data_IF_193433045722
#
_entry.id   IF_193433045722
#
_cell.length_a   1.000
_cell.length_b   1.000
_cell.length_c   1.000
_cell.angle_alpha   90.00
_cell.angle_beta   90.00
_cell.angle_gamma   90.00
#
_symmetry.space_group_name_H-M   'P 1'
#
loop_
_entity.id
_entity.type
_entity.pdbx_description
1 polymer ?
#
# COMPACT_ATOMS: atom_id res chain seq x y z
N UNK A 1 11.11 -0.09 -0.46
CA UNK A 1 11.96 -1.75 -0.69
C UNK A 1 11.48 -2.17 -1.37
N UNK A 2 11.65 -3.84 -1.63
CA UNK A 2 11.14 -4.40 -2.91
C UNK A 2 9.57 -4.71 -3.00
N UNK A 3 9.52 -4.88 -4.28
CA UNK A 3 7.99 -5.35 -4.63
C UNK A 3 6.54 -6.39 -3.72
N UNK A 4 7.96 -7.40 -3.76
CA UNK A 4 7.41 -8.49 -2.97
C UNK A 4 7.15 -8.06 -1.50
N UNK A 5 8.18 -7.11 -0.57
CA UNK A 5 8.27 -6.78 0.45
C UNK A 5 6.99 -5.55 0.95
N UNK A 6 6.84 -5.13 -0.63
CA UNK A 6 5.36 -4.28 -0.22
C UNK A 6 4.23 -4.75 -0.03
N UNK A 7 4.56 -5.53 -1.27
CA UNK A 7 3.02 -6.77 -1.45
C UNK A 7 2.75 -6.95 0.13
N UNK A 8 3.66 -7.97 0.54
CA UNK A 8 3.72 -8.98 1.80
C UNK A 8 3.74 -8.21 2.99
N UNK A 9 4.17 -6.97 3.18
CA UNK A 9 3.96 -6.03 4.53
C UNK A 9 2.43 -5.59 4.59
N UNK A 10 2.02 -5.34 3.14
CA UNK A 10 0.61 -4.82 3.17
C UNK A 10 -0.49 -5.09 3.28
N UNK A 11 -0.37 -6.60 3.10
CA UNK A 11 -1.20 -7.90 2.56
C UNK A 11 -1.34 -7.86 3.92
N UNK A 12 -0.15 -8.89 4.80
CA UNK A 12 -0.08 -8.81 6.47
C UNK A 12 -1.26 -7.90 7.08
N UNK A 13 -0.57 -6.38 6.92
CA UNK A 13 -1.20 -5.63 8.00
C UNK A 13 -2.86 -5.62 7.39
N UNK A 14 -3.40 -5.58 6.39
CA UNK A 14 -4.56 -5.80 6.01
C UNK A 14 -5.61 -6.82 6.69
N UNK A 15 -5.02 -8.14 6.20
CA UNK A 15 -5.04 -9.54 7.00
C UNK A 15 -5.38 -9.44 8.68
N UNK A 16 -4.36 -8.55 9.38
CA UNK A 16 -4.84 -8.38 10.72
C UNK A 16 -5.75 -7.23 11.21
N UNK A 17 -5.85 -6.48 10.37
CA UNK A 17 -7.00 -5.60 10.49
C UNK A 17 -8.61 -6.25 10.11
N UNK A 18 -8.60 -6.83 9.15
CA UNK A 18 -9.86 -7.55 8.22
C UNK A 18 -10.40 -8.48 9.48
N UNK A 19 -9.15 -9.50 9.89
CA UNK A 19 -9.58 -10.77 10.73
C UNK A 19 -10.57 -10.71 11.63
N UNK A 20 -10.78 -9.56 12.70
CA UNK A 20 -11.78 -9.52 13.41
C UNK A 20 -13.36 -9.54 12.49
N UNK A 21 -13.36 -9.23 12.01
CA UNK A 21 -14.14 -8.58 10.67
C UNK A 21 -15.03 -10.22 9.55
N UNK A 22 -14.39 -10.98 10.02
CA UNK A 22 -14.59 -12.19 8.94
C UNK A 22 -15.80 -12.77 9.00
N UNK A 23 -16.34 -13.19 10.58
CA UNK A 23 -17.26 -13.68 10.59
C UNK A 23 -18.65 -12.69 10.08
N UNK A 24 -18.42 -11.67 9.58
CA UNK A 24 -19.50 -9.98 9.91
C UNK A 24 -19.78 -9.57 8.79
N UNK A 25 -18.31 -9.78 7.79
CA UNK A 25 -18.20 -9.01 6.24
C UNK A 25 -18.85 -10.25 5.89
N UNK A 26 -19.49 -10.03 4.39
CA UNK A 26 -19.33 -10.77 3.18
C UNK A 26 -17.83 -11.28 2.69
N UNK A 27 -17.53 -12.85 2.48
CA UNK A 27 -16.42 -13.09 1.83
C UNK A 27 -15.72 -12.14 0.25
N UNK A 28 -17.09 -11.71 -0.36
CA UNK A 28 -16.31 -11.42 -1.94
C UNK A 28 -15.97 -9.80 -1.29
N UNK A 29 -16.50 -9.34 -0.02
CA UNK A 29 -16.30 -7.73 0.24
C UNK A 29 -14.51 -7.83 0.77
N UNK A 30 -14.09 -9.10 1.78
CA UNK A 30 -12.63 -9.02 2.58
C UNK A 30 -12.14 -9.60 1.18
N UNK A 31 -12.29 -10.28 0.06
CA UNK A 31 -11.54 -10.58 -1.28
C UNK A 31 -11.53 -8.77 -1.71
N UNK A 32 -12.28 -8.41 -1.94
CA UNK A 32 -11.92 -7.31 -2.75
C UNK A 32 -11.16 -6.01 -2.03
N UNK A 33 -11.39 -6.26 -0.52
CA UNK A 33 -10.54 -5.00 0.35
C UNK A 33 -8.85 -5.74 0.49
N UNK A 34 -8.52 -7.17 0.30
CA UNK A 34 -7.41 -7.34 0.00
C UNK A 34 -6.75 -6.82 -1.19
N UNK A 35 -7.60 -7.29 -2.36
CA UNK A 35 -7.21 -7.25 -4.12
C UNK A 35 -7.24 -5.15 -4.16
N UNK A 36 -7.70 -4.56 -3.26
CA UNK A 36 -7.21 -3.40 -3.09
C UNK A 36 -6.38 -2.81 -2.92
N UNK A 37 -5.80 -3.44 -1.21
CA UNK A 37 -4.44 -3.64 -0.94
C UNK A 37 -3.14 -3.80 -1.77
N UNK A 38 -3.47 -4.89 -2.34
CA UNK A 38 -2.26 -5.80 -3.20
C UNK A 38 -2.55 -4.93 -4.10
N UNK A 39 -3.03 -4.17 -5.41
CA UNK A 39 -3.00 -3.23 -5.99
C UNK A 39 -2.39 -2.15 -5.51
N UNK A 40 -2.82 -1.52 -4.42
CA UNK A 40 -2.78 -0.16 -3.96
C UNK A 40 -1.01 -0.42 -3.28
N UNK A 41 -0.87 -1.16 -2.84
CA UNK A 41 1.05 -1.97 -2.56
C UNK A 41 1.85 -1.55 -3.40
N UNK A 42 1.64 -1.39 -4.40
CA UNK A 42 2.39 -0.94 -5.74
C UNK A 42 2.13 0.23 -6.37
N UNK A 43 0.84 0.72 -6.40
CA UNK A 43 0.33 1.71 -7.14
C UNK A 43 1.37 3.53 -7.15
N UNK A 44 1.87 3.53 -6.32
CA UNK A 44 2.90 4.98 -6.04
C UNK A 44 3.94 4.46 -6.86
N UNK A 45 4.69 3.31 -7.11
CA UNK A 45 5.42 3.03 -7.38
C UNK A 45 5.31 3.22 -9.40
N UNK A 46 3.99 3.77 -9.92
CA UNK A 46 3.74 3.71 -11.15
C UNK A 46 4.71 5.02 -11.64
N UNK A 47 4.95 5.74 -10.82
CA UNK A 47 5.75 7.38 -11.21
C UNK A 47 7.51 6.13 -11.79
N UNK A 48 8.00 5.52 -11.44
CA UNK A 48 8.61 4.19 -12.04
C UNK A 48 8.71 3.71 -13.45
N UNK A 49 9.24 3.83 -13.87
CA UNK A 49 9.24 3.37 -15.53
C UNK A 49 9.28 2.00 -15.44
N UNK A 50 10.31 1.35 -14.56
CA UNK A 50 10.68 -0.09 -14.33
C UNK A 50 9.85 -1.33 -12.89
N UNK A 51 9.00 -0.23 -12.82
CA UNK A 51 7.91 -0.68 -11.69
C UNK A 51 7.76 -1.73 -11.75
N UNK A 52 7.25 -3.09 -11.00
CA UNK A 52 6.86 -4.08 -10.34
C UNK A 52 5.17 -4.01 -11.49
N UNK A 53 4.52 -2.64 -11.02
CA UNK A 53 2.95 -2.51 -11.97
C UNK A 53 2.84 -2.41 -12.98
N UNK A 54 4.10 -2.10 -13.92
CA UNK A 54 3.96 -2.15 -15.32
C UNK A 54 4.11 -3.83 -16.03
N UNK A 55 5.16 -4.90 -15.28
CA UNK A 55 5.13 -5.50 -15.82
C UNK A 55 4.64 -7.27 -15.67
N UNK A 56 3.76 -7.28 -15.26
CA UNK A 56 2.90 -8.17 -14.56
C UNK A 56 3.74 -9.29 -13.88
N UNK A 57 4.85 -8.72 -13.14
CA UNK A 57 5.75 -9.73 -12.48
C UNK A 57 6.16 -8.84 -11.68
N UNK A 58 6.12 -9.30 -10.07
CA UNK A 58 6.52 -8.76 -8.95
C UNK A 58 7.99 -9.24 -8.30
N UNK A 59 9.06 -8.29 -8.67
CA UNK A 59 10.41 -8.55 -8.41
C UNK A 59 10.64 -8.55 -6.69
N UNK A 60 11.25 -10.23 -6.66
CA UNK A 60 11.73 -10.71 -5.44
C UNK A 60 10.96 -12.05 -5.03
N UNK A 61 9.11 -12.20 -5.84
CA UNK A 61 9.14 -13.24 -5.28
C UNK A 61 9.32 -14.64 -6.11
N UNK A 62 9.75 -15.68 -5.71
CA UNK A 62 10.14 -16.30 -6.27
C UNK A 62 9.17 -18.23 -5.49
N UNK A 63 9.36 -19.31 -5.68
CA UNK A 63 8.52 -20.19 -5.57
C UNK A 63 6.98 -20.35 -5.96
N UNK A 64 6.25 -21.02 -5.20
CA UNK A 64 5.18 -21.42 -4.96
C UNK A 64 4.01 -20.43 -4.78
N UNK A 65 4.91 -19.43 -3.74
CA UNK A 65 4.05 -18.05 -3.06
C UNK A 65 4.44 -17.07 -4.25
N UNK A 66 5.62 -16.96 -4.95
CA UNK A 66 5.58 -16.42 -6.44
C UNK A 66 4.86 -16.81 -7.80
N UNK A 67 4.68 -17.79 -7.48
CA UNK A 67 3.18 -17.91 -8.43
C UNK A 67 2.39 -17.39 -9.13
N UNK A 68 1.76 -17.74 -7.66
CA UNK A 68 0.10 -17.11 -7.22
C UNK A 68 0.37 -15.60 -7.49
N UNK A 69 1.24 -14.86 -6.48
CA UNK A 69 1.61 -13.31 -6.50
C UNK A 69 1.52 -13.16 -8.17
N UNK A 70 2.42 -13.55 -8.90
CA UNK A 70 2.57 -12.96 -10.50
C UNK A 70 1.08 -13.75 -11.04
N UNK A 71 0.22 -14.65 -11.00
CA UNK A 71 -0.82 -15.02 -11.06
C UNK A 71 -1.36 -14.08 -11.13
N UNK A 72 -1.89 -13.32 -10.23
CA UNK A 72 -2.54 -12.23 -9.72
C UNK A 72 -1.84 -10.91 -10.50
N UNK A 73 -0.59 -10.80 -10.78
CA UNK A 73 0.35 -9.61 -11.13
C UNK A 73 -0.15 -9.09 -12.34
N UNK A 74 -0.73 -10.09 -13.35
CA UNK A 74 -1.42 -10.30 -14.69
C UNK A 74 -2.23 -8.90 -14.53
N UNK A 75 -3.05 -8.07 -14.12
CA UNK A 75 -3.74 -7.03 -13.52
C UNK A 75 -3.04 -5.69 -13.56
N UNK A 76 -1.71 -6.03 -13.08
CA UNK A 76 -1.27 -4.78 -12.35
C UNK A 76 -0.91 -3.60 -13.66
N UNK A 77 -0.59 -4.05 -15.08
CA UNK A 77 -0.15 -3.13 -16.62
C UNK A 77 -1.41 -2.31 -16.52
N UNK A 78 -2.86 -2.75 -16.41
CA UNK A 78 -3.39 -1.87 -16.38
C UNK A 78 -4.00 -0.94 -15.47
N UNK A 79 -4.01 -1.36 -14.48
CA UNK A 79 -3.67 -0.35 -13.13
C UNK A 79 -2.48 0.53 -13.02
N UNK A 80 -1.13 0.28 -13.76
CA UNK A 80 -0.26 0.81 -13.62
C UNK A 80 -0.40 2.13 -14.84
N UNK A 81 -0.98 1.30 -16.26
CA UNK A 81 -0.77 2.41 -17.52
C UNK A 81 -1.85 3.56 -16.84
N UNK A 82 -3.21 2.84 -16.47
CA UNK A 82 -4.19 4.23 -15.90
C UNK A 82 -3.44 5.35 -15.24
N UNK A 83 -2.96 4.78 -13.88
CA UNK A 83 -2.63 5.26 -12.96
C UNK A 83 -1.74 6.40 -13.77
N UNK A 84 -0.23 6.00 -14.15
CA UNK A 84 0.76 6.84 -14.73
C UNK A 84 -0.09 8.04 -15.93
N UNK A 85 -0.68 7.33 -17.09
CA UNK A 85 -1.22 7.88 -17.83
C UNK A 85 -2.19 8.89 -18.11
N UNK A 86 -3.33 8.55 -16.97
CA UNK A 86 -4.63 8.85 -17.17
C UNK A 86 -4.57 9.88 -15.32
N UNK A 87 -4.14 10.13 -14.85
CA UNK A 87 -3.84 10.06 -13.58
C UNK A 87 -3.20 10.66 -12.92
N UNK A 88 -1.43 9.88 -12.96
CA UNK A 88 -0.83 11.07 -12.49
C UNK A 88 0.11 12.09 -13.45
N UNK A 89 0.08 12.05 -15.10
CA UNK A 89 0.69 13.32 -15.79
C UNK A 89 -0.68 14.34 -15.27
N UNK A 90 -1.92 13.93 -15.99
CA UNK A 90 -3.00 15.27 -15.55
C UNK A 90 -2.92 15.98 -14.16
N UNK A 91 -2.67 14.98 -12.91
CA UNK A 91 -2.37 15.90 -11.59
C UNK A 91 -1.01 16.39 -11.89
N UNK A 92 0.04 16.05 -12.31
CA UNK A 92 1.41 16.29 -12.45
C UNK A 92 1.16 18.45 -13.07
N UNK A 93 0.55 17.84 -14.34
CA UNK A 93 0.29 19.09 -14.77
C UNK A 93 -0.38 20.29 -14.40
N UNK A 94 -2.05 20.02 -13.55
CA UNK A 94 -2.35 20.90 -12.83
C UNK A 94 -1.42 20.79 -11.46
N UNK A 95 -0.56 20.73 -10.94
CA UNK A 95 0.16 20.71 -9.73
C UNK A 95 0.79 22.20 -10.51
N UNK A 96 1.36 21.54 -11.98
CA UNK A 96 2.56 22.55 -12.31
C UNK A 96 2.15 24.13 -12.52
N UNK A 97 0.57 24.11 -12.95
CA UNK A 97 0.25 25.31 -13.23
C UNK A 97 0.17 26.25 -12.14
N UNK A 98 -1.11 25.48 -11.49
CA UNK A 98 -1.20 25.93 -10.01
C UNK A 98 0.27 26.84 -8.85
N UNK A 99 1.17 25.42 -9.24
CA UNK A 99 2.10 26.29 -8.27
C UNK A 99 3.49 26.27 -8.76
N UNK A 100 3.19 26.99 -9.86
CA UNK A 100 4.24 27.42 -11.38
C UNK A 100 5.70 26.52 -10.50
N UNK A 101 5.95 25.30 -10.24
CA UNK A 101 7.03 24.78 -10.38
C UNK A 101 7.12 23.80 -11.37
N UNK A 102 8.42 23.87 -11.66
CA UNK A 102 8.59 22.37 -12.42
C UNK A 102 8.74 21.17 -11.95
N UNK A 103 8.01 20.42 -12.00
CA UNK A 103 8.23 18.88 -11.49
C UNK A 103 9.74 18.28 -12.47
N UNK A 104 10.18 18.07 -12.18
CA UNK A 104 11.04 17.31 -12.79
C UNK A 104 10.27 15.51 -12.07
N UNK A 105 10.29 14.55 -13.06
CA UNK A 105 9.68 13.49 -13.06
C UNK A 105 11.39 12.49 -12.65
N UNK A 106 11.11 12.82 -10.80
CA UNK A 106 11.73 11.68 -10.44
C UNK A 106 11.25 10.40 -9.45
N UNK A 107 11.89 9.51 -9.56
CA UNK A 107 10.91 8.38 -8.39
C UNK A 107 11.12 9.15 -7.11
N UNK A 108 9.77 8.56 -6.72
CA UNK A 108 9.19 9.32 -5.42
C UNK A 108 8.52 10.92 -5.23
N UNK A 109 7.83 11.04 -6.64
CA UNK A 109 7.50 12.25 -6.81
C UNK A 109 6.17 12.87 -6.36
N UNK A 110 4.72 13.21 -7.24
CA UNK A 110 3.48 13.05 -6.21
C UNK A 110 3.02 11.95 -5.68
N UNK A 111 2.76 10.61 -6.37
CA UNK A 111 2.22 9.68 -6.35
C UNK A 111 2.91 8.97 -4.77
N UNK A 112 4.03 9.55 -4.58
CA UNK A 112 4.73 9.12 -2.98
C UNK A 112 4.00 10.12 -2.11
N UNK A 113 3.36 10.82 -2.15
CA UNK A 113 2.90 11.69 -1.24
C UNK A 113 1.60 11.60 -0.49
N UNK A 114 0.83 12.06 0.64
CA UNK A 114 -0.05 11.61 0.95
C UNK A 114 -1.80 12.14 0.35
N UNK A 115 -1.05 13.64 -0.46
CA UNK A 115 -2.27 14.00 -1.54
C UNK A 115 -2.32 13.81 -2.53
N UNK A 116 -1.08 13.43 -2.65
CA UNK A 116 -0.87 12.19 -4.01
C UNK A 116 -2.01 10.75 -4.12
N UNK A 117 -1.59 10.50 -3.06
CA UNK A 117 -2.51 8.77 -2.52
C UNK A 117 -4.41 8.87 -2.45
N UNK A 118 -3.98 9.76 -1.58
CA UNK A 118 -5.42 10.50 -1.67
C UNK A 118 -6.10 10.75 -3.48
N UNK A 119 -5.91 11.74 -4.00
CA UNK A 119 -6.21 12.02 -4.98
C UNK A 119 -6.86 10.86 -6.22
N UNK A 120 -5.37 10.11 -6.14
CA UNK A 120 -4.90 8.82 -7.11
C UNK A 120 -6.28 7.48 -6.28
N UNK A 121 -7.25 7.70 -5.38
CA UNK A 121 -7.71 6.10 -5.27
C UNK A 121 -8.99 7.14 -5.06
N UNK A 122 -9.22 8.85 -5.00
CA UNK A 122 -10.41 9.05 -5.46
C UNK A 122 -10.98 8.87 -7.26
N UNK A 123 -9.83 9.71 -8.01
CA UNK A 123 -9.88 9.50 -9.61
C UNK A 123 -9.65 7.87 -9.81
N UNK A 124 -9.13 7.09 -9.22
CA UNK A 124 -9.26 5.59 -9.80
C UNK A 124 -10.80 5.41 -9.43
N UNK A 125 -11.03 5.51 -8.09
CA UNK A 125 -12.60 4.71 -7.94
C UNK A 125 -13.81 5.45 -9.17
N UNK A 126 -13.63 6.89 -9.32
CA UNK A 126 -14.32 7.27 -10.17
C UNK A 126 -14.00 7.33 -11.63
N UNK A 127 -13.08 6.31 -11.95
CA UNK A 127 -12.85 5.80 -13.13
C UNK A 127 -13.92 4.24 -13.08
N UNK A 128 -13.63 3.70 -11.87
CA UNK A 128 -14.31 2.51 -11.67
C UNK A 128 -15.47 2.59 -11.54
N UNK A 129 -16.38 3.19 -10.79
CA UNK A 129 -17.52 3.92 -10.82
C UNK A 129 -18.10 4.02 -12.37
N UNK A 130 -17.39 4.81 -13.22
CA UNK A 130 -18.28 5.29 -14.77
C UNK A 130 -17.98 4.00 -15.30
N UNK A 131 -17.42 3.22 -15.34
CA UNK A 131 -17.18 1.57 -16.01
C UNK A 131 -18.30 0.74 -15.48
N UNK A 132 -18.23 0.77 -14.34
CA UNK A 132 -19.49 -0.01 -13.65
C UNK A 132 -20.61 -0.11 -14.06
N UNK A 133 -20.71 1.31 -13.94
CA UNK A 133 -22.04 2.01 -14.19
C UNK A 133 -22.44 1.47 -15.86
N UNK A 134 -21.38 1.69 -16.59
CA UNK A 134 -21.08 1.60 -17.96
C UNK A 134 -21.70 0.18 -18.14
N UNK A 135 -21.58 -0.61 -17.46
CA UNK A 135 -21.72 -2.10 -18.09
C UNK A 135 -22.93 -2.66 -17.05
N UNK A 136 -23.67 -1.69 -16.29
CA UNK A 136 -24.56 -1.60 -15.51
C UNK A 136 -24.05 -3.06 -14.18
N UNK A 137 -22.68 -3.15 -13.94
CA UNK A 137 -22.73 -3.40 -12.91
C UNK A 137 -23.14 -2.74 -11.36
N UNK A 138 -22.85 -3.74 -10.20
CA UNK A 138 -23.09 -2.68 -8.81
C UNK A 138 -21.69 -2.38 -8.95
N UNK A 139 -21.88 -1.02 -8.10
CA UNK A 139 -21.23 -0.26 -7.06
C UNK A 139 -20.75 -0.53 -5.69
N UNK A 140 -21.60 -1.48 -5.12
CA UNK A 140 -21.90 -1.97 -3.97
C UNK A 140 -20.08 -2.10 -3.02
N UNK A 141 -19.52 -3.28 -3.99
CA UNK A 141 -17.94 -3.18 -3.51
C UNK A 141 -17.05 -1.83 -4.27
N UNK A 142 -17.24 -1.14 -4.51
CA UNK A 142 -16.13 -0.04 -4.75
C UNK A 142 -15.60 0.48 -3.75
N UNK A 143 -16.37 0.47 -2.57
CA UNK A 143 -16.10 1.53 -1.72
C UNK A 143 -14.88 0.82 -0.51
N UNK A 144 -14.92 -0.82 -0.76
CA UNK A 144 -14.45 -1.55 -0.28
C UNK A 144 -12.88 -1.90 -1.15
N UNK A 145 -13.18 -1.75 -2.72
CA UNK A 145 -12.00 -1.39 -2.97
C UNK A 145 -10.76 -0.55 -3.35
N UNK A 146 -11.99 1.08 -2.69
CA UNK A 146 -11.25 2.11 -2.57
C UNK A 146 -10.35 2.37 -1.23
N UNK A 147 -11.04 1.77 -0.42
CA UNK A 147 -10.60 0.95 1.32
C UNK A 147 -9.09 0.51 1.23
N UNK A 148 -9.43 -0.57 0.46
CA UNK A 148 -8.22 -1.40 0.70
C UNK A 148 -6.94 -0.93 -0.19
N UNK A 149 -7.37 -0.05 -1.33
CA UNK A 149 -6.35 0.41 -2.45
C UNK A 149 -5.20 1.79 -1.65
N UNK A 150 -6.29 2.57 -0.91
CA UNK A 150 -5.91 3.85 0.00
C UNK A 150 -4.99 3.35 1.00
N UNK A 151 -5.66 2.26 1.32
CA UNK A 151 -4.66 1.44 2.52
C UNK A 151 -3.28 1.07 2.42
N UNK A 152 -3.60 0.59 1.38
CA UNK A 152 -2.03 -0.66 0.35
C UNK A 152 -1.15 0.70 -0.20
N UNK A 153 -1.87 1.85 -0.63
CA UNK A 153 -0.61 2.86 -0.95
C UNK A 153 -0.29 3.59 0.32
N UNK A 154 -0.76 3.77 1.61
CA UNK A 154 -0.62 4.09 2.10
C UNK A 154 0.28 3.13 3.23
N UNK A 155 0.40 2.06 3.38
CA UNK A 155 0.96 1.21 3.85
C UNK A 155 2.60 1.29 2.77
N UNK A 156 2.53 1.77 1.62
CA UNK A 156 3.55 1.45 0.45
C UNK A 156 4.57 2.66 0.75
N UNK A 157 4.01 3.91 1.39
CA UNK A 157 4.59 5.18 1.89
C UNK A 157 5.14 5.00 3.23
N UNK A 158 4.84 4.47 3.96
CA UNK A 158 4.84 3.75 5.73
C UNK A 158 6.26 2.99 5.44
N UNK A 159 6.14 2.09 4.52
CA UNK A 159 7.26 0.78 4.33
C UNK A 159 8.39 1.77 3.70
N UNK A 160 8.36 2.62 2.56
CA UNK A 160 9.45 3.92 1.75
C UNK A 160 9.86 4.79 2.91
N UNK A 161 9.07 5.27 3.76
CA UNK A 161 9.51 5.88 4.93
C UNK A 161 10.60 5.35 5.93
N UNK A 162 10.83 3.80 5.86
CA UNK A 162 11.83 3.03 6.25
C UNK A 162 12.89 2.89 5.46
N UNK A 163 13.22 3.54 4.29
CA UNK A 163 14.31 3.13 3.33
C UNK A 163 14.57 4.57 3.44
N UNK A 164 16.56 4.22 3.20
CA UNK A 164 17.42 5.71 2.65
C UNK A 164 16.99 6.98 2.27
N UNK A 165 15.92 6.59 1.01
CA UNK A 165 15.50 7.39 0.16
C UNK A 165 14.12 8.60 0.45
N UNK A 166 13.15 7.38 1.75
CA UNK A 166 12.51 8.00 2.60
C UNK A 166 10.83 8.35 1.46
N UNK A 167 10.30 9.44 2.17
CA UNK A 167 8.81 10.16 1.31
C UNK A 167 8.74 11.31 2.17
N UNK A 168 8.50 12.36 1.40
CA UNK A 168 7.89 13.51 1.08
C UNK A 168 5.90 13.43 1.34
N UNK A 169 5.76 12.92 2.66
CA UNK A 169 4.71 13.03 2.55
C UNK A 169 3.73 14.20 2.75
N UNK A 170 3.51 15.28 2.82
CA UNK A 170 3.44 16.41 2.01
C UNK A 170 4.02 17.14 0.48
N UNK A 171 4.14 16.38 -0.28
CA UNK A 171 4.97 17.23 -1.30
C UNK A 171 3.36 17.02 -2.05
N UNK A 172 3.23 18.25 -2.99
CA UNK A 172 4.04 19.24 -3.50
C UNK A 172 4.78 20.51 -2.38
N UNK A 173 3.91 20.23 -1.43
CA UNK A 173 3.53 21.56 -0.40
C UNK A 173 5.32 21.80 0.31
N UNK A 174 5.37 20.30 0.50
CA UNK A 174 6.54 20.19 1.24
C UNK A 174 7.75 19.40 0.91
N UNK A 175 9.16 19.42 0.37
CA UNK A 175 9.99 18.42 0.58
C UNK A 175 10.32 18.00 1.69
N UNK A 176 10.32 18.41 2.95
CA UNK A 176 10.81 17.80 4.03
C UNK A 176 10.44 15.92 3.83
N UNK A 177 11.32 15.15 4.09
CA UNK A 177 11.39 13.62 3.98
C UNK A 177 11.24 13.08 5.36
N UNK A 178 10.26 11.92 5.46
CA UNK A 178 10.68 10.90 6.49
C UNK A 178 11.70 9.81 5.96
N UNK A 179 13.00 9.30 6.53
CA UNK A 179 13.55 8.71 6.22
C UNK A 179 13.88 7.59 6.98
N UNK A 180 14.25 6.10 6.65
CA UNK A 180 15.10 5.64 7.91
C UNK A 180 16.47 4.57 7.36
N UNK A 181 16.94 3.66 7.80
CA UNK A 181 17.57 2.54 7.34
C UNK A 181 17.81 1.69 6.88
N UNK A 182 16.70 0.69 6.22
CA UNK A 182 16.23 -0.21 5.93
C UNK A 182 16.59 -0.32 4.27
N UNK A 183 17.57 -1.18 3.84
CA UNK A 183 18.19 -0.79 2.14
C UNK A 183 17.50 -2.14 1.12
N UNK A 184 16.79 -1.89 0.44
CA UNK A 184 16.47 -2.49 -0.37
C UNK A 184 17.64 -4.26 -0.71
N UNK A 185 18.60 -3.34 -1.62
CA UNK A 185 19.25 -3.97 -2.28
C UNK A 185 20.28 -5.32 -1.50
N UNK A 186 20.28 -5.19 0.03
CA UNK A 186 21.43 -5.40 0.64
C UNK A 186 20.43 -7.05 0.66
N UNK A 187 21.53 -8.57 0.63
CA UNK A 187 21.00 -9.87 0.85
C UNK A 187 20.59 -10.13 2.33
N UNK A 188 21.20 -9.78 2.95
CA UNK A 188 20.84 -9.86 4.57
C UNK A 188 20.01 -8.99 4.92
N UNK A 189 19.04 -7.99 4.16
CA UNK A 189 17.81 -7.06 5.12
C UNK A 189 16.92 -7.79 5.42
N UNK A 190 16.74 -8.38 6.13
CA UNK A 190 15.76 -8.98 6.89
C UNK A 190 14.51 -8.71 7.56
N UNK A 191 14.78 -7.58 7.86
CA UNK A 191 13.71 -7.03 8.94
C UNK A 191 12.32 -7.10 8.24
N UNK A 192 12.01 -6.28 6.59
CA UNK A 192 10.91 -6.08 6.25
C UNK A 192 10.27 -7.85 6.56
N UNK A 193 10.96 -8.96 6.07
CA UNK A 193 10.48 -10.11 6.10
C UNK A 193 10.26 -10.27 7.93
N UNK A 194 10.99 -10.67 8.58
CA UNK A 194 10.91 -10.76 10.04
C UNK A 194 9.16 -10.26 10.56
N UNK A 195 9.31 -8.77 10.11
CA UNK A 195 8.16 -8.33 10.31
C UNK A 195 6.98 -8.70 9.49
N UNK A 196 7.06 -8.82 8.03
CA UNK A 196 5.41 -9.39 7.68
C UNK A 196 5.32 -10.68 8.29
N UNK A 197 5.82 -11.87 8.72
CA UNK A 197 6.26 -12.88 9.36
C UNK A 197 5.19 -12.48 10.92
N UNK A 198 5.55 -11.29 11.60
CA UNK A 198 5.14 -11.28 12.81
C UNK A 198 3.33 -10.35 12.73
N UNK A 199 3.43 -10.03 11.85
CA UNK A 199 2.50 -9.41 10.93
C UNK A 199 1.12 -10.78 10.98
N UNK A 200 1.89 -11.45 10.05
CA UNK A 200 0.68 -12.72 9.45
C UNK A 200 0.56 -13.75 10.82
N UNK A 201 1.66 -13.47 11.86
CA UNK A 201 1.78 -14.51 13.15
C UNK A 201 0.05 -13.87 13.97
N UNK A 202 0.14 -12.62 13.79
CA UNK A 202 -0.53 -11.65 14.43
C UNK A 202 -1.78 -11.61 14.33
N UNK A 203 -2.18 -11.70 12.84
CA UNK A 203 -3.52 -11.85 12.21
C UNK A 203 -4.28 -13.51 12.31
N UNK A 204 -2.81 -14.49 12.48
CA UNK A 204 -3.58 -15.66 12.44
C UNK A 204 -4.06 -15.90 13.76
N UNK A 205 -3.62 -15.21 15.11
CA UNK A 205 -3.90 -15.15 16.50
C UNK A 205 -5.26 -14.27 16.73
N UNK A 206 -5.21 -13.18 15.55
CA UNK A 206 -6.73 -12.90 15.68
C UNK A 206 -7.81 -13.70 15.14
N UNK A 207 -7.55 -14.93 13.83
CA UNK A 207 -8.39 -15.10 13.37
C UNK A 207 -9.10 -16.51 14.16
N UNK A 208 -7.60 -17.06 15.03
CA UNK A 208 -8.02 -18.38 16.02
C UNK A 208 -8.61 -17.83 16.81
N UNK A 209 -8.24 -16.48 17.77
CA UNK A 209 -8.96 -16.02 19.20
C UNK A 209 -10.43 -16.49 19.10
N UNK A 210 -11.93 -16.24 17.96
CA UNK A 210 -12.90 -16.65 18.27
C UNK A 210 -13.14 -18.28 18.76
N UNK A 211 -12.08 -18.84 18.30
CA UNK A 211 -12.45 -20.54 18.97
C UNK A 211 -11.96 -20.99 19.58
N UNK A 212 -10.90 -20.49 20.58
CA UNK A 212 -10.01 -20.60 21.82
C UNK A 212 -10.33 -19.57 22.91
N UNK A 213 -11.04 -18.07 22.52
CA UNK A 213 -11.23 -17.58 23.98
C UNK A 213 -12.47 -17.27 23.79
N UNK A 214 -13.14 -16.36 24.69
CA UNK A 214 -14.56 -15.75 25.18
C UNK A 214 -14.49 -14.22 24.69
N UNK A 215 -13.20 -13.59 23.76
CA UNK A 215 -13.25 -12.25 23.39
C UNK A 215 -14.44 -12.11 22.24
N UNK A 216 -14.83 -11.14 22.66
CA UNK A 216 -16.03 -10.33 21.79
C UNK A 216 -15.09 -9.71 20.43
N UNK A 217 -16.08 -9.71 19.08
CA UNK A 217 -15.66 -9.01 17.78
C UNK A 217 -14.92 -7.62 18.49
N UNK A 218 -15.43 -6.83 19.36
CA UNK A 218 -15.20 -5.30 19.67
C UNK A 218 -14.22 -5.55 20.19
N UNK A 219 -13.72 -6.33 20.94
CA UNK A 219 -12.40 -6.67 21.97
C UNK A 219 -11.44 -6.87 21.12
N UNK A 220 -11.40 -7.91 19.76
CA UNK A 220 -10.96 -8.51 18.84
C UNK A 220 -10.38 -7.33 17.61
N UNK A 221 -11.20 -6.70 17.61
CA UNK A 221 -11.48 -5.12 16.66
C UNK A 221 -10.28 -4.74 17.18
N UNK A 222 -10.53 -4.09 18.78
CA UNK A 222 -9.13 -3.19 19.63
C UNK A 222 -8.31 -3.87 19.73
N UNK A 223 -7.86 -4.84 19.90
CA UNK A 223 -7.01 -5.42 19.85
C UNK A 223 -5.98 -5.47 18.31
N UNK A 224 -6.31 -6.17 17.42
CA UNK A 224 -6.16 -6.28 15.82
C UNK A 224 -5.27 -3.87 15.66
N UNK A 225 -6.04 -3.30 16.10
CA UNK A 225 -5.77 -1.68 15.58
C UNK A 225 -4.47 -1.62 16.77
N UNK A 226 -4.61 -2.21 18.04
CA UNK A 226 -3.82 -1.74 18.98
C UNK A 226 -2.28 -2.57 18.41
N UNK A 227 -2.74 -3.55 18.10
CA UNK A 227 -0.99 -4.56 17.46
C UNK A 227 -0.58 -3.66 16.15
N UNK A 228 -1.60 -3.52 15.53
CA UNK A 228 -1.09 -3.04 14.13
C UNK A 228 -0.09 -1.47 14.20
N UNK A 229 -1.29 -0.52 15.22
CA UNK A 229 -0.29 0.43 15.50
C UNK A 229 1.03 0.10 16.11
N UNK A 230 1.06 -0.57 17.02
CA UNK A 230 2.18 -1.07 17.88
C UNK A 230 3.15 -1.82 17.25
N UNK A 231 3.10 -2.23 16.55
CA UNK A 231 3.66 -3.61 15.52
C UNK A 231 4.43 -2.35 14.85
N UNK A 232 3.64 -1.43 14.31
CA UNK A 232 3.96 -0.56 13.23
C UNK A 232 5.75 0.21 13.54
N UNK A 233 4.55 0.93 15.03
CA UNK A 233 5.83 2.02 15.52
C UNK A 233 6.97 1.53 16.00
N UNK A 234 7.04 0.14 16.28
CA UNK A 234 8.13 -0.54 16.55
C UNK A 234 8.77 -1.01 15.34
N UNK A 235 8.33 -1.13 13.94
CA UNK A 235 9.14 -1.47 13.01
C UNK A 235 10.15 -0.24 12.45
N UNK A 236 9.28 0.98 12.53
CA UNK A 236 9.37 2.63 12.40
C UNK A 236 10.52 2.70 13.15
N UNK A 237 10.73 2.74 14.41
CA UNK A 237 12.06 2.73 15.93
C UNK A 237 12.93 2.13 15.51
N UNK A 238 12.72 0.00 14.99
CA UNK A 238 13.68 -0.18 14.83
C UNK A 238 14.46 0.33 13.21
N UNK A 239 13.63 0.54 12.17
CA UNK A 239 13.84 0.97 10.70
C UNK A 239 15.34 2.68 10.99
N UNK A 240 14.85 2.96 12.58
CA UNK A 240 15.25 4.17 12.37
C UNK A 240 15.21 5.28 12.03
N UNK A 241 13.43 5.52 11.54
CA UNK A 241 12.75 6.65 10.67
C UNK A 241 13.38 7.69 11.36
N UNK A 242 13.86 9.40 10.97
CA UNK A 242 13.76 9.65 11.41
C UNK A 242 13.41 11.23 10.24
N UNK A 243 13.10 12.06 10.55
CA UNK A 243 12.69 13.50 9.57
C UNK A 243 14.62 14.09 8.96
N UNK A 244 14.37 13.78 7.98
CA UNK A 244 16.29 14.16 7.18
C UNK A 244 16.14 15.33 7.55
N UNK A 245 17.17 15.68 8.33
CA UNK A 245 18.26 16.79 8.60
C UNK A 245 18.84 17.41 6.98
N UNK A 246 18.32 18.85 6.70
CA UNK A 246 18.72 19.23 5.19
C UNK A 246 20.47 19.40 5.76
N UNK A 247 21.05 18.47 5.08
CA UNK A 247 22.61 19.51 4.84
C UNK A 247 22.96 19.98 3.99
N UNK A 248 22.58 21.66 4.15
CA UNK A 248 22.63 22.67 3.26
C UNK A 248 23.46 22.89 2.11
#
# INVERSE_FOLDING_TARGET
>A
MRGDQHVSLSLTTAALLIAPNLSIIDPFTALVLLFGTFVGSVAPDADAADAAIFNGRVSGAKGKQGQVINGLAVVLPIFGYTIRYLIYYPISLVFTLLLRKNYRHRHRGLLHSLPGVGLTTLILSAYLAMLLAWFGLSLALLPAFGCGFFGGSLLHLLEDACTPSGVAWLYPLSRRRLSGRVRAQRFFEVRPTIFAAVLATAAAGVLIAPFVTDLTTDELRFIALAAAFTLWLLFLLVSGVRRERRCG
#
